data_IF_909777715518
#
_entry.id   IF_909777715518
#
_cell.length_a   1.000
_cell.length_b   1.000
_cell.length_c   1.000
_cell.angle_alpha   90.00
_cell.angle_beta   90.00
_cell.angle_gamma   90.00
#
_symmetry.space_group_name_H-M   'P 1'
#
loop_
_entity.id
_entity.type
_entity.pdbx_description
1 polymer ?
#
# COMPACT_ATOMS: atom_id res chain seq x y z
N UNK A 1 10.06 9.80 -4.98
CA UNK A 1 10.02 10.80 -3.65
C UNK A 1 9.17 12.47 -4.49
N UNK A 2 9.06 12.22 -5.94
CA UNK A 2 8.26 13.66 -6.24
C UNK A 2 7.17 13.01 -6.17
N UNK A 3 5.83 13.06 -7.30
CA UNK A 3 4.32 13.16 -6.41
C UNK A 3 4.34 11.83 -6.59
N UNK A 4 4.68 10.63 -7.19
CA UNK A 4 4.26 9.42 -6.76
C UNK A 4 4.10 9.14 -5.24
N UNK A 5 5.22 9.34 -4.39
CA UNK A 5 4.72 8.99 -2.90
C UNK A 5 3.55 9.85 -2.37
N UNK A 6 2.69 10.99 -3.03
CA UNK A 6 1.58 11.22 -2.81
C UNK A 6 0.28 10.67 -3.01
N UNK A 7 0.68 10.07 -4.54
CA UNK A 7 -0.66 9.39 -5.15
C UNK A 7 -0.78 7.97 -4.43
N UNK A 8 0.48 7.40 -4.52
CA UNK A 8 0.81 6.34 -3.67
C UNK A 8 -0.40 6.32 -2.53
N UNK A 9 -0.05 7.12 -1.35
CA UNK A 9 -0.95 7.12 -0.39
C UNK A 9 -2.19 7.42 -0.12
N UNK A 10 -2.62 8.48 -1.34
CA UNK A 10 -3.78 8.22 -1.73
C UNK A 10 -4.64 7.18 -1.97
N UNK A 11 -3.52 6.25 -2.98
CA UNK A 11 -4.05 4.48 -3.22
C UNK A 11 -4.22 3.87 -2.03
N UNK A 12 -3.59 3.56 -1.02
CA UNK A 12 -3.18 3.53 0.23
C UNK A 12 -4.52 3.19 1.08
N UNK A 13 -4.75 4.62 1.21
CA UNK A 13 -6.41 5.24 1.77
C UNK A 13 -7.39 4.84 1.29
N UNK A 14 -7.41 4.41 -0.35
CA UNK A 14 -8.43 4.08 -1.13
C UNK A 14 -8.55 2.77 -1.01
N UNK A 15 -7.97 2.18 -0.83
CA UNK A 15 -7.85 0.79 -0.31
C UNK A 15 -7.86 0.01 0.74
N UNK A 16 -7.58 0.72 2.17
CA UNK A 16 -8.24 0.59 3.23
C UNK A 16 -9.63 0.63 3.38
N UNK A 17 -10.57 2.22 2.62
CA UNK A 17 -11.78 2.79 2.68
C UNK A 17 -12.66 1.72 1.97
N UNK A 18 -12.15 1.42 0.69
CA UNK A 18 -12.98 0.50 0.03
C UNK A 18 -12.82 -1.01 0.05
N UNK A 19 -11.75 -1.08 0.33
CA UNK A 19 -11.78 -2.57 0.89
C UNK A 19 -11.07 -3.69 -0.17
N UNK A 20 -10.30 -2.80 -1.28
CA UNK A 20 -9.98 -3.11 -2.43
C UNK A 20 -8.28 -3.14 -2.59
N UNK A 21 -7.84 -4.08 -2.75
CA UNK A 21 -5.98 -3.68 -2.85
C UNK A 21 -6.36 -3.62 -4.46
N UNK A 22 -5.34 -2.69 -5.16
CA UNK A 22 -4.94 -2.45 -6.49
C UNK A 22 -4.00 -3.74 -7.13
N UNK A 23 -4.17 -3.94 -8.33
CA UNK A 23 -2.97 -4.77 -8.54
C UNK A 23 -1.81 -4.30 -9.39
N UNK A 24 -0.72 -5.37 -8.86
CA UNK A 24 0.34 -5.09 -10.09
C UNK A 24 0.18 -5.66 -11.02
N UNK A 25 0.25 -4.45 -12.12
CA UNK A 25 0.02 -5.14 -13.50
C UNK A 25 1.17 -5.78 -14.53
N UNK A 26 1.33 -6.07 -14.99
CA UNK A 26 2.34 -6.67 -15.98
C UNK A 26 3.18 -7.87 -15.30
N UNK A 27 2.58 -8.31 -14.54
CA UNK A 27 3.27 -9.46 -13.50
C UNK A 27 3.48 -10.81 -14.29
N UNK A 28 4.14 -11.17 -15.43
CA UNK A 28 3.76 -12.52 -16.14
C UNK A 28 5.36 -13.27 -15.60
N UNK A 29 6.16 -13.04 -15.05
CA UNK A 29 7.54 -14.05 -14.72
C UNK A 29 7.75 -13.66 -13.18
N UNK A 30 7.77 -15.00 -12.86
CA UNK A 30 8.16 -15.03 -11.22
C UNK A 30 9.77 -14.35 -10.91
N UNK A 31 9.75 -13.41 -9.71
CA UNK A 31 11.26 -13.99 -9.67
C UNK A 31 11.85 -14.51 -8.08
N UNK A 32 12.89 -15.29 -8.66
CA UNK A 32 12.45 -16.57 -6.75
C UNK A 32 13.62 -15.66 -5.99
N UNK A 33 13.69 -14.37 -5.84
CA UNK A 33 14.11 -13.47 -5.04
C UNK A 33 12.99 -12.75 -4.20
N UNK A 34 11.86 -12.50 -5.33
CA UNK A 34 10.30 -11.44 -5.03
C UNK A 34 9.24 -12.74 -4.46
N UNK A 35 9.39 -13.25 -3.33
CA UNK A 35 8.67 -14.24 -3.09
C UNK A 35 7.67 -13.92 -2.23
N UNK A 36 7.02 -12.88 -2.42
CA UNK A 36 5.96 -12.49 -1.29
C UNK A 36 4.85 -11.95 -2.34
N UNK A 37 3.49 -11.71 -1.46
CA UNK A 37 2.10 -11.58 -2.58
C UNK A 37 2.33 -9.96 -2.97
N UNK A 38 2.42 -9.67 -4.43
CA UNK A 38 2.24 -8.62 -4.77
C UNK A 38 1.33 -8.14 -5.41
N UNK A 39 -0.14 -9.06 -5.06
CA UNK A 39 -1.23 -8.91 -5.84
C UNK A 39 -1.63 -8.71 -7.47
N UNK A 40 -1.16 -9.80 -8.15
CA UNK A 40 -0.43 -10.10 -9.67
C UNK A 40 -1.98 -9.79 -10.74
N UNK A 41 -1.76 -8.49 -11.56
CA UNK A 41 -2.86 -8.27 -12.52
C UNK A 41 -4.16 -7.84 -12.57
N UNK A 42 -4.74 -8.85 -11.10
CA UNK A 42 -6.14 -8.68 -10.97
C UNK A 42 -5.94 -8.20 -9.62
N UNK A 43 -7.26 -7.09 -9.67
CA UNK A 43 -7.47 -6.06 -8.00
C UNK A 43 -8.25 -7.57 -7.16
N UNK A 44 -7.87 -7.25 -5.46
CA UNK A 44 -7.84 -7.99 -4.86
C UNK A 44 -8.85 -7.35 -3.53
N UNK A 45 -9.94 -8.33 -3.43
CA UNK A 45 -11.19 -7.78 -1.90
C UNK A 45 -10.14 -8.09 -0.51
N UNK A 46 -10.01 -7.03 0.13
CA UNK A 46 -9.31 -7.45 1.41
C UNK A 46 -9.91 -6.31 2.44
N UNK A 47 -10.66 -7.17 3.72
CA UNK A 47 -10.38 -5.57 4.50
C UNK A 47 -9.39 -5.18 5.17
N UNK A 48 -8.73 -4.09 4.75
CA UNK A 48 -7.28 -3.23 5.29
C UNK A 48 -7.41 -2.39 6.26
N UNK A 49 -7.04 -2.73 7.39
CA UNK A 49 -7.09 -1.82 8.84
C UNK A 49 -5.86 -0.99 8.56
N UNK A 50 -4.88 -1.68 8.34
CA UNK A 50 -3.92 -0.56 8.35
C UNK A 50 -3.31 -0.68 7.09
N UNK A 51 -3.25 0.26 6.04
CA UNK A 51 -1.90 -0.06 4.79
C UNK A 51 -0.36 1.36 5.26
N UNK A 52 0.68 0.46 4.71
CA UNK A 52 1.88 1.31 4.55
C UNK A 52 2.18 2.07 3.63
N UNK A 53 2.67 2.92 3.09
CA UNK A 53 3.33 3.59 1.92
C UNK A 53 4.60 3.71 1.86
N UNK A 54 5.47 3.04 1.61
CA UNK A 54 7.02 3.26 1.44
C UNK A 54 7.41 4.17 0.06
N UNK A 55 8.45 4.87 0.22
CA UNK A 55 8.99 5.53 -0.58
C UNK A 55 10.82 6.10 -0.75
N UNK A 56 11.42 4.73 -1.55
CA UNK A 56 12.64 4.96 -1.25
C UNK A 56 13.41 5.98 -2.74
N UNK A 57 14.15 6.52 -2.27
CA UNK A 57 14.49 7.51 -3.77
C UNK A 57 16.08 7.63 -3.76
N UNK A 58 16.46 8.37 -4.59
CA UNK A 58 17.97 8.49 -4.53
C UNK A 58 18.60 9.37 -3.57
N UNK A 59 19.87 9.36 -3.64
CA UNK A 59 20.81 10.00 -2.39
C UNK A 59 20.37 9.40 -0.76
N UNK A 60 19.75 8.05 -0.43
CA UNK A 60 19.74 7.42 0.17
C UNK A 60 18.74 8.01 1.27
N UNK A 61 17.37 8.18 0.35
CA UNK A 61 15.98 9.01 0.89
C UNK A 61 15.02 8.02 0.94
N UNK A 62 14.98 7.23 2.53
CA UNK A 62 13.81 6.56 3.18
C UNK A 62 12.60 7.31 3.57
N UNK A 63 11.86 6.77 2.98
CA UNK A 63 10.13 7.59 4.35
C UNK A 63 9.36 6.55 3.72
N UNK A 64 8.09 6.61 4.84
CA UNK A 64 7.58 5.63 5.09
C UNK A 64 6.31 6.48 5.85
N UNK A 65 5.23 6.22 5.39
CA UNK A 65 4.09 6.77 6.50
C UNK A 65 2.59 5.17 6.99
N UNK A 66 2.14 4.81 7.89
CA UNK A 66 1.56 4.06 8.15
C UNK A 66 0.18 4.99 8.38
N UNK A 67 -1.32 4.37 7.53
CA UNK A 67 -2.37 4.71 7.80
C UNK A 67 -3.56 3.87 8.78
N UNK A 68 -4.12 4.29 9.13
CA UNK A 68 -5.09 3.28 9.64
C UNK A 68 -6.99 3.44 9.23
N UNK A 69 -7.47 2.73 8.99
CA UNK A 69 -8.81 3.49 8.31
C UNK A 69 -9.28 3.91 9.79
N UNK A 70 -10.52 4.86 9.67
CA UNK A 70 -10.88 5.69 11.23
C UNK A 70 -11.98 5.27 11.43
N UNK A 71 -13.09 4.58 10.93
CA UNK A 71 -13.57 3.64 11.30
C UNK A 71 -13.19 2.56 12.63
N UNK A 72 -12.20 2.13 12.22
CA UNK A 72 -11.15 0.32 13.49
C UNK A 72 -10.52 1.72 14.16
N UNK A 73 -10.29 2.82 13.97
CA UNK A 73 -9.50 3.78 14.94
C UNK A 73 -9.76 3.58 16.27
N UNK A 74 -8.97 3.06 17.73
CA UNK A 74 -9.47 2.72 18.72
C UNK A 74 -9.77 4.19 19.34
N UNK A 75 -10.88 4.13 20.20
CA UNK A 75 -11.10 5.26 20.79
C UNK A 75 -9.96 6.12 21.44
N UNK A 76 -9.75 7.69 21.20
CA UNK A 76 -8.92 8.41 22.03
C UNK A 76 -8.87 8.01 23.40
N UNK A 77 -7.67 7.82 23.40
CA UNK A 77 -7.05 7.22 25.37
C UNK A 77 -7.31 5.46 25.68
N UNK A 78 -7.42 4.76 24.54
CA UNK A 78 -7.53 3.24 24.86
C UNK A 78 -6.01 2.95 24.86
#
# INVERSE_FOLDING_TARGET
>A
LGAAGAVEAIFTVLAATQGVLPPTINYEVEDPACDLDYVPNEARKADVEIGVSNSFGFGGHNACVVFRRFDKAPAPGA
#
